data_IF_473721428343
#
_entry.id   IF_473721428343
#
_cell.length_a   1.000
_cell.length_b   1.000
_cell.length_c   1.000
_cell.angle_alpha   90.00
_cell.angle_beta   90.00
_cell.angle_gamma   90.00
#
_symmetry.space_group_name_H-M   'P 1'
#
loop_
_entity.id
_entity.type
_entity.pdbx_description
1 polymer ?
#
# COMPACT_ATOMS: atom_id res chain seq x y z
N UNK A 1 -24.61 -20.28 9.46
CA UNK A 1 -23.33 -20.48 7.58
C UNK A 1 -23.40 -19.33 7.86
N UNK A 2 -22.11 -18.41 8.63
CA UNK A 2 -22.42 -16.83 8.17
C UNK A 2 -20.68 -16.45 9.07
N UNK A 3 -19.85 -17.37 9.33
CA UNK A 3 -18.37 -17.00 9.75
C UNK A 3 -17.27 -17.29 8.98
N UNK A 4 -17.49 -17.16 7.68
CA UNK A 4 -16.42 -16.88 6.70
C UNK A 4 -15.57 -16.15 6.02
N UNK A 5 -16.48 -15.00 6.51
CA UNK A 5 -16.19 -13.73 6.15
C UNK A 5 -15.48 -12.29 7.13
N UNK A 6 -15.10 -12.56 8.02
CA UNK A 6 -15.03 -11.24 9.20
C UNK A 6 -13.62 -11.08 9.19
N UNK A 7 -12.55 -11.76 8.99
CA UNK A 7 -10.84 -11.76 9.36
C UNK A 7 -10.44 -11.54 7.56
N UNK A 8 -10.86 -11.98 6.43
CA UNK A 8 -10.44 -11.94 5.32
C UNK A 8 -11.19 -10.11 5.46
N UNK A 9 -12.31 -9.42 5.83
CA UNK A 9 -12.32 -8.41 5.77
C UNK A 9 -11.97 -7.12 6.37
N UNK A 10 -11.17 -7.81 7.70
CA UNK A 10 -10.06 -6.67 8.45
C UNK A 10 -8.52 -6.59 7.44
N UNK A 11 -7.93 -7.66 7.95
CA UNK A 11 -7.07 -7.45 5.95
C UNK A 11 -7.78 -7.01 4.80
N UNK A 12 -8.76 -7.48 4.51
CA UNK A 12 -9.42 -7.22 3.73
C UNK A 12 -9.90 -4.99 3.93
N UNK A 13 -10.07 -4.96 4.61
CA UNK A 13 -10.28 -3.40 4.96
C UNK A 13 -8.30 -2.75 5.34
N UNK A 14 -8.00 -2.94 5.71
CA UNK A 14 -6.20 -3.02 5.23
C UNK A 14 -5.76 -3.36 4.22
N UNK A 15 -7.12 -4.13 2.79
CA UNK A 15 -6.45 -4.34 1.34
C UNK A 15 -7.47 -3.67 0.10
N UNK A 16 -8.82 -3.00 0.91
CA UNK A 16 -9.95 -2.81 0.10
C UNK A 16 -10.08 -0.96 0.32
N UNK A 17 -9.13 -0.54 1.17
CA UNK A 17 -9.21 1.30 1.29
C UNK A 17 -7.40 0.87 0.73
N UNK A 18 -6.69 -0.22 0.29
CA UNK A 18 -5.86 -0.18 -0.24
C UNK A 18 -5.63 -0.76 -1.77
N UNK A 19 -6.98 -1.06 -1.95
CA UNK A 19 -6.91 -2.34 -3.95
C UNK A 19 -8.44 -1.56 -3.79
N UNK A 20 -9.33 -0.24 -4.05
CA UNK A 20 -9.79 -0.14 -5.33
C UNK A 20 -9.73 1.31 -5.46
N UNK A 21 -9.05 1.15 -6.32
CA UNK A 21 -9.34 1.67 -7.83
C UNK A 21 -8.17 0.82 -9.18
N UNK A 22 -9.04 0.20 -9.91
CA UNK A 22 -8.19 0.26 -10.93
C UNK A 22 -8.48 1.22 -12.11
N UNK A 23 -7.45 2.28 -11.59
CA UNK A 23 -6.44 3.04 -12.61
C UNK A 23 -6.37 2.11 -13.71
N UNK A 24 -5.73 2.36 -15.11
CA UNK A 24 -5.75 1.43 -15.75
C UNK A 24 -4.16 1.34 -16.28
N UNK A 25 -3.36 0.70 -15.06
CA UNK A 25 -1.56 0.33 -15.29
C UNK A 25 -1.97 -0.55 -16.23
N UNK A 26 -1.49 -0.19 -17.47
CA UNK A 26 -1.54 -1.33 -18.44
C UNK A 26 -0.36 -2.62 -17.91
N UNK A 27 -0.92 -3.64 -17.57
CA UNK A 27 0.10 -5.19 -17.69
C UNK A 27 -0.72 -6.43 -17.43
N UNK A 28 -0.70 -7.19 -18.12
CA UNK A 28 -0.95 -8.73 -18.91
C UNK A 28 -1.97 -9.32 -17.53
N UNK A 29 -3.24 -9.54 -17.85
CA UNK A 29 -3.65 -10.34 -17.81
C UNK A 29 -3.84 -12.25 -17.38
N UNK A 30 -4.35 -12.58 -16.20
CA UNK A 30 -5.57 -14.00 -15.86
C UNK A 30 -5.74 -14.86 -14.75
N UNK A 31 -6.92 -15.33 -14.56
CA UNK A 31 -7.89 -15.52 -13.57
C UNK A 31 -7.61 -17.23 -13.12
N UNK A 32 -8.12 -17.75 -12.45
CA UNK A 32 -9.09 -17.38 -11.35
C UNK A 32 -9.21 -18.38 -10.06
N UNK A 33 -10.04 -17.84 -9.13
CA UNK A 33 -11.24 -18.59 -8.63
C UNK A 33 -10.88 -19.72 -6.71
N UNK A 34 -11.33 -18.81 -5.75
CA UNK A 34 -12.25 -19.23 -4.95
C UNK A 34 -11.41 -20.88 -3.65
N UNK A 35 -12.10 -20.71 -2.15
CA UNK A 35 -12.78 -21.38 -1.03
C UNK A 35 -12.64 -21.18 0.24
N UNK A 36 -13.51 -21.02 1.34
CA UNK A 36 -13.54 -20.65 2.96
C UNK A 36 -13.34 -21.86 4.18
N UNK A 37 -12.80 -21.19 5.05
CA UNK A 37 -13.24 -22.19 6.44
C UNK A 37 -13.19 -20.97 7.67
N UNK A 38 -14.44 -21.12 8.60
CA UNK A 38 -14.59 -20.84 9.76
C UNK A 38 -13.47 -20.55 10.91
N UNK A 39 -14.19 -19.73 11.94
CA UNK A 39 -14.62 -19.40 13.18
C UNK A 39 -12.99 -19.57 14.72
N UNK A 40 -13.40 -18.86 15.40
CA UNK A 40 -13.32 -18.11 16.84
C UNK A 40 -13.91 -17.50 17.24
N UNK A 41 -14.27 -17.24 18.85
CA UNK A 41 -15.00 -16.27 19.25
C UNK A 41 -15.27 -14.73 19.95
N UNK A 42 -13.77 -14.61 20.13
CA UNK A 42 -13.40 -13.89 21.14
C UNK A 42 -13.29 -12.46 20.85
N UNK A 43 -13.27 -12.25 19.32
CA UNK A 43 -13.72 -11.03 18.62
C UNK A 43 -14.86 -9.97 18.76
N UNK A 44 -15.79 -10.83 19.07
CA UNK A 44 -16.84 -10.48 18.34
C UNK A 44 -17.92 -8.86 18.89
N UNK A 45 -17.15 -8.70 20.00
CA UNK A 45 -17.66 -7.61 20.80
C UNK A 45 -17.02 -5.99 20.33
N UNK A 46 -15.64 -6.43 19.88
CA UNK A 46 -14.80 -5.38 19.44
C UNK A 46 -15.77 -5.48 17.88
N UNK A 47 -15.89 -6.45 17.47
CA UNK A 47 -16.40 -6.10 15.79
C UNK A 47 -17.86 -5.62 16.02
N UNK A 48 -18.56 -5.45 16.72
CA UNK A 48 -20.20 -5.10 16.70
C UNK A 48 -20.14 -3.03 17.09
N UNK A 49 -18.93 -2.77 17.65
CA UNK A 49 -18.50 -1.32 17.48
C UNK A 49 -17.67 -0.85 16.61
N UNK A 50 -17.28 -1.24 15.30
CA UNK A 50 -16.35 -1.33 14.33
C UNK A 50 -17.04 -1.12 13.36
N UNK A 51 -18.05 -2.28 13.30
CA UNK A 51 -19.15 -2.26 12.05
C UNK A 51 -20.28 -0.99 12.13
N UNK A 52 -20.94 -0.59 12.85
CA UNK A 52 -21.64 0.71 12.92
C UNK A 52 -21.11 1.92 12.47
N UNK A 53 -19.91 1.83 12.40
CA UNK A 53 -18.81 2.88 11.90
C UNK A 53 -17.69 3.09 10.39
N UNK A 54 -18.51 2.16 9.42
CA UNK A 54 -17.99 2.32 8.62
C UNK A 54 -18.39 2.74 7.19
N UNK A 55 -18.05 4.23 6.90
CA UNK A 55 -18.61 5.05 5.65
C UNK A 55 -18.27 4.60 3.97
N UNK A 56 -19.20 4.29 3.17
CA UNK A 56 -18.17 4.24 1.54
C UNK A 56 -17.19 5.17 1.32
N UNK A 57 -15.96 4.22 0.31
CA UNK A 57 -15.28 5.20 -0.41
C UNK A 57 -15.00 6.49 -0.49
N UNK A 58 -13.24 6.13 -0.13
CA UNK A 58 -12.50 7.50 -0.44
C UNK A 58 -12.23 8.66 0.40
N UNK A 59 -13.30 8.97 0.70
CA UNK A 59 -13.41 9.92 2.11
C UNK A 59 -13.26 9.50 3.42
N UNK A 60 -12.96 8.25 3.57
CA UNK A 60 -12.80 7.41 4.88
C UNK A 60 -11.63 6.88 5.25
N UNK A 61 -10.51 7.35 4.41
CA UNK A 61 -9.60 6.61 4.55
C UNK A 61 -8.93 7.04 5.73
N UNK A 62 -8.91 8.56 5.82
CA UNK A 62 -8.42 8.93 7.11
C UNK A 62 -9.32 8.65 8.39
N UNK A 63 -9.92 8.34 7.91
CA UNK A 63 -10.97 8.23 9.84
C UNK A 63 -10.24 6.52 9.48
N UNK A 64 -10.40 5.47 8.71
CA UNK A 64 -10.20 4.28 9.10
C UNK A 64 -8.37 4.35 9.52
N UNK A 65 -7.73 5.13 9.18
CA UNK A 65 -6.58 5.09 9.16
C UNK A 65 -6.18 5.66 10.88
N UNK A 66 -7.14 6.38 11.06
CA UNK A 66 -7.36 7.17 12.68
C UNK A 66 -8.08 6.11 13.83
N UNK A 67 -9.10 5.53 12.91
CA UNK A 67 -9.50 4.03 13.76
C UNK A 67 -8.39 2.99 13.96
N UNK A 68 -8.02 2.74 13.14
CA UNK A 68 -6.74 1.85 13.12
C UNK A 68 -5.47 2.23 14.27
N UNK A 69 -5.35 3.21 13.90
CA UNK A 69 -4.34 4.00 15.30
C UNK A 69 -4.36 3.95 16.53
N UNK A 70 -5.88 3.89 16.54
CA UNK A 70 -6.56 4.29 18.34
C UNK A 70 -6.68 2.56 18.45
N UNK A 71 -6.49 1.60 17.42
CA UNK A 71 -7.07 -0.08 18.14
C UNK A 71 -5.83 -0.74 17.77
N UNK A 72 -4.32 -0.46 17.45
CA UNK A 72 -3.59 -0.45 17.01
C UNK A 72 -2.56 -1.77 17.94
N UNK A 73 -3.19 -1.74 19.37
CA UNK A 73 -2.71 -3.03 20.21
C UNK A 73 -3.66 -4.27 19.99
N UNK A 74 -5.14 -3.98 19.51
CA UNK A 74 -5.98 -4.65 19.14
C UNK A 74 -6.22 -5.47 17.79
N UNK A 75 -5.34 -4.56 16.90
CA UNK A 75 -4.80 -4.89 15.49
C UNK A 75 -3.95 -6.01 15.96
N UNK A 76 -3.16 -5.81 16.11
CA UNK A 76 -1.66 -6.95 16.53
C UNK A 76 -2.35 -7.71 17.24
N UNK A 77 -3.20 -7.79 18.01
CA UNK A 77 -3.63 -9.21 18.87
C UNK A 77 -4.33 -9.69 18.38
N UNK A 78 -5.14 -9.21 17.30
CA UNK A 78 -5.73 -10.18 16.12
C UNK A 78 -5.04 -10.96 15.18
N UNK A 79 -3.58 -10.30 14.92
CA UNK A 79 -2.86 -10.21 13.93
C UNK A 79 -2.13 -11.55 14.68
N UNK A 80 -1.92 -11.57 15.72
CA UNK A 80 -1.03 -12.72 16.87
C UNK A 80 -1.48 -14.22 17.04
N UNK A 81 -3.38 -14.02 17.34
CA UNK A 81 -3.70 -14.86 17.54
C UNK A 81 -4.12 -15.64 15.73
N UNK A 82 -4.02 -15.34 15.11
CA UNK A 82 -4.12 -15.68 13.75
C UNK A 82 -3.38 -16.80 13.78
N UNK A 83 -3.69 -17.82 12.96
CA UNK A 83 -3.12 -19.46 12.35
C UNK A 83 -1.98 -18.62 11.41
N UNK A 84 -1.00 -19.60 10.84
CA UNK A 84 -0.48 -19.56 9.53
C UNK A 84 -1.47 -19.52 8.67
N UNK A 85 -2.16 -20.40 8.71
CA UNK A 85 -3.22 -20.60 7.72
C UNK A 85 -4.14 -19.51 6.98
N UNK A 86 -4.67 -19.19 7.57
CA UNK A 86 -5.65 -17.69 8.26
C UNK A 86 -4.69 -16.66 7.57
N UNK A 87 -3.71 -16.34 8.24
CA UNK A 87 -2.84 -15.21 7.47
C UNK A 87 -2.67 -15.47 5.90
N UNK A 88 -1.97 -16.41 5.66
CA UNK A 88 -1.80 -17.29 4.09
C UNK A 88 -2.75 -16.79 3.29
N UNK A 89 -3.98 -17.13 4.02
CA UNK A 89 -5.37 -16.80 3.33
C UNK A 89 -5.63 -15.19 3.11
N UNK A 90 -5.92 -14.81 4.31
CA UNK A 90 -5.99 -13.38 4.24
C UNK A 90 -4.87 -12.19 3.35
N UNK A 91 -3.40 -12.38 3.40
CA UNK A 91 -2.54 -11.83 2.50
C UNK A 91 -2.33 -12.40 1.10
N UNK A 92 -3.42 -13.46 0.58
CA UNK A 92 -3.51 -13.99 -0.99
C UNK A 92 -5.03 -13.36 -1.32
N UNK A 93 -6.12 -13.13 -0.14
CA UNK A 93 -7.09 -12.09 -0.90
C UNK A 93 -7.12 -10.82 -1.03
N UNK A 94 -5.87 -10.16 -0.14
CA UNK A 94 -5.21 -8.71 -0.75
C UNK A 94 -4.64 -8.85 -2.06
N UNK A 95 -3.84 -9.49 -1.99
CA UNK A 95 -2.92 -9.55 -3.07
C UNK A 95 -2.79 -10.87 -4.22
N UNK A 96 -4.41 -11.46 -4.69
CA UNK A 96 -4.26 -12.41 -4.96
C UNK A 96 -3.13 -12.60 -6.61
N UNK A 97 -2.77 -11.23 -7.10
CA UNK A 97 -2.20 -11.71 -8.44
C UNK A 97 -0.49 -11.43 -7.94
N UNK A 98 -0.07 -11.61 -6.78
CA UNK A 98 1.11 -11.05 -6.10
C UNK A 98 1.48 -12.64 -5.73
N UNK A 99 3.24 -12.73 -6.41
CA UNK A 99 4.03 -13.70 -5.39
C UNK A 99 4.19 -13.28 -4.33
N UNK A 100 3.74 -13.91 -3.21
CA UNK A 100 4.24 -13.22 -1.52
C UNK A 100 5.07 -15.08 -1.27
N UNK A 101 5.92 -15.56 -1.84
CA UNK A 101 7.12 -16.44 -1.21
C UNK A 101 7.68 -16.14 -0.46
N UNK A 102 8.41 -15.23 -1.38
CA UNK A 102 9.38 -14.24 -0.32
C UNK A 102 9.39 -14.12 1.30
N UNK A 103 8.15 -13.81 1.52
CA UNK A 103 7.27 -13.79 3.06
C UNK A 103 7.23 -14.87 3.80
N UNK A 104 8.19 -15.28 4.66
CA UNK A 104 8.25 -16.40 5.28
C UNK A 104 7.72 -15.94 6.45
N UNK A 105 7.76 -14.81 7.17
CA UNK A 105 6.91 -14.75 8.12
C UNK A 105 5.90 -13.36 7.90
N UNK A 106 4.68 -14.03 7.66
CA UNK A 106 3.17 -13.53 7.36
C UNK A 106 3.48 -12.68 8.18
N UNK A 107 2.84 -13.06 9.30
CA UNK A 107 2.80 -12.11 10.48
C UNK A 107 3.19 -11.13 10.54
N UNK A 108 4.65 -10.95 10.71
CA UNK A 108 5.44 -9.82 10.97
C UNK A 108 5.31 -8.72 9.98
N UNK A 109 5.33 -9.24 8.23
CA UNK A 109 4.71 -8.43 7.16
C UNK A 109 3.25 -7.38 7.60
N UNK A 110 2.41 -8.21 7.95
CA UNK A 110 1.15 -7.84 8.40
C UNK A 110 1.22 -7.22 9.08
N UNK A 111 1.72 -7.00 10.25
CA UNK A 111 2.04 -6.28 11.41
C UNK A 111 3.01 -4.64 11.01
N UNK A 112 3.56 -5.18 10.29
CA UNK A 112 4.30 -3.81 9.18
C UNK A 112 3.40 -3.25 8.23
N UNK A 113 2.66 -3.94 7.21
CA UNK A 113 1.56 -3.35 6.75
C UNK A 113 0.48 -2.17 7.40
N UNK A 114 0.44 -2.82 8.52
CA UNK A 114 -0.77 -2.10 8.92
C UNK A 114 0.28 -0.69 9.80
N UNK A 115 1.26 -1.14 10.46
CA UNK A 115 2.43 0.16 10.57
C UNK A 115 2.49 1.01 9.91
N UNK A 116 2.98 0.84 8.35
CA UNK A 116 2.85 2.07 7.04
C UNK A 116 1.78 2.13 6.91
N UNK A 117 1.00 1.32 6.93
CA UNK A 117 -0.50 2.25 6.55
C UNK A 117 -1.21 3.31 7.91
N UNK A 118 -1.07 3.22 9.07
CA UNK A 118 -1.53 4.40 9.77
C UNK A 118 -0.71 5.36 9.92
N UNK A 119 0.77 5.03 10.40
CA UNK A 119 1.94 6.23 10.01
C UNK A 119 2.51 6.07 8.78
N UNK A 120 1.54 6.77 7.53
CA UNK A 120 1.95 6.61 6.51
C UNK A 120 2.57 8.66 6.06
N UNK A 121 3.70 8.66 6.71
CA UNK A 121 4.73 9.32 6.19
C UNK A 121 5.97 9.05 6.05
N UNK A 122 6.60 9.65 5.05
CA UNK A 122 8.51 9.61 4.99
C UNK A 122 9.14 9.82 6.47
N UNK A 123 9.96 8.97 6.80
CA UNK A 123 11.00 9.93 7.72
C UNK A 123 12.38 9.69 7.07
N UNK A 124 12.60 11.42 6.95
CA UNK A 124 13.69 11.54 6.54
C UNK A 124 15.04 10.93 6.87
N UNK A 125 15.17 10.67 7.90
CA UNK A 125 16.15 10.26 8.89
C UNK A 125 16.36 8.50 8.44
N UNK A 126 15.15 8.05 7.85
CA UNK A 126 15.22 6.33 7.88
C UNK A 126 16.19 6.27 6.79
N UNK A 127 17.09 4.99 6.94
CA UNK A 127 18.22 4.51 6.17
C UNK A 127 17.70 4.02 4.57
N UNK A 128 18.00 4.72 3.33
CA UNK A 128 17.62 4.23 2.44
C UNK A 128 18.77 3.36 1.96
N UNK A 129 18.08 1.69 0.91
CA UNK A 129 19.35 1.06 0.01
C UNK A 129 19.58 2.16 -1.35
N UNK A 130 18.34 2.52 -1.72
CA UNK A 130 17.99 3.21 -3.07
C UNK A 130 17.80 4.40 -3.05
N UNK A 131 17.26 5.42 -3.70
CA UNK A 131 17.01 7.15 -4.70
C UNK A 131 15.92 6.83 -5.04
N UNK A 132 14.79 7.91 -4.73
CA UNK A 132 13.89 7.74 -5.78
C UNK A 132 13.62 9.30 -6.02
N UNK A 133 12.57 8.96 -7.10
CA UNK A 133 12.07 10.94 -7.18
C UNK A 133 10.75 10.52 -8.14
N UNK A 134 10.05 11.68 -8.54
CA UNK A 134 8.34 11.91 -9.13
C UNK A 134 8.99 12.33 -10.29
N UNK A 135 8.06 12.44 -11.29
CA UNK A 135 8.25 12.66 -12.82
C UNK A 135 7.21 13.09 -13.27
N UNK A 136 6.84 13.66 -14.49
CA UNK A 136 5.39 13.83 -15.25
C UNK A 136 5.64 12.56 -16.27
N UNK A 137 6.96 12.10 -16.66
CA UNK A 137 7.19 11.39 -17.80
C UNK A 137 7.66 10.17 -17.50
N UNK A 138 7.14 9.23 -18.33
CA UNK A 138 7.33 7.73 -18.16
C UNK A 138 9.22 7.06 -17.80
N UNK A 139 10.23 8.11 -18.95
CA UNK A 139 11.29 8.24 -19.26
C UNK A 139 11.88 8.94 -17.99
N UNK A 140 13.19 8.25 -17.59
CA UNK A 140 13.93 9.02 -16.70
C UNK A 140 15.14 10.31 -17.33
N UNK A 141 14.29 11.10 -16.84
CA UNK A 141 15.63 12.64 -17.37
C UNK A 141 16.06 13.78 -16.12
N UNK A 142 17.28 13.42 -16.25
CA UNK A 142 17.86 14.20 -15.04
C UNK A 142 17.45 15.84 -14.55
N UNK A 143 16.86 16.19 -16.33
CA UNK A 143 16.21 17.49 -16.16
C UNK A 143 14.51 17.34 -15.78
N UNK A 144 13.88 16.30 -16.24
CA UNK A 144 12.49 15.79 -16.09
C UNK A 144 11.89 16.09 -14.48
N UNK A 145 12.09 17.06 -13.84
CA UNK A 145 11.59 17.96 -12.26
C UNK A 145 10.65 17.86 -12.85
N UNK A 146 9.66 17.35 -11.63
CA UNK A 146 8.09 17.18 -11.71
C UNK A 146 7.82 18.86 -11.68
N UNK A 147 6.74 19.11 -12.67
CA UNK A 147 6.52 20.55 -13.03
C UNK A 147 5.36 20.69 -11.27
N UNK A 148 5.78 21.73 -10.58
CA UNK A 148 4.45 22.62 -9.70
C UNK A 148 3.26 22.18 -9.87
N UNK A 149 2.81 22.49 -11.49
CA UNK A 149 1.72 22.77 -12.26
C UNK A 149 1.31 21.26 -12.78
N UNK A 150 0.55 20.74 -12.23
CA UNK A 150 -0.11 19.44 -13.31
C UNK A 150 -1.54 19.51 -13.40
N UNK A 151 -2.12 18.32 -14.03
CA UNK A 151 -3.30 18.23 -14.07
C UNK A 151 -4.00 17.48 -13.33
N UNK A 152 -5.33 17.45 -13.39
CA UNK A 152 -6.25 16.78 -11.89
C UNK A 152 -5.88 15.29 -11.69
N UNK A 153 -6.13 14.51 -13.06
CA UNK A 153 -6.07 13.52 -13.74
C UNK A 153 -4.88 12.95 -13.78
N UNK A 154 -3.78 13.60 -13.98
CA UNK A 154 -2.28 13.74 -14.31
C UNK A 154 -1.59 12.18 -13.77
N UNK A 155 -1.30 11.06 -14.46
CA UNK A 155 -0.14 10.15 -14.22
C UNK A 155 1.17 10.73 -13.60
N UNK A 156 1.69 10.19 -12.37
CA UNK A 156 2.68 10.51 -11.99
C UNK A 156 3.61 9.54 -12.21
N UNK A 157 5.09 9.79 -12.24
CA UNK A 157 5.70 8.17 -12.30
C UNK A 157 6.95 8.47 -11.16
N UNK A 158 6.17 7.79 -10.32
CA UNK A 158 7.68 7.55 -9.26
C UNK A 158 8.65 6.40 -9.51
N UNK A 159 9.68 6.94 -9.86
CA UNK A 159 10.98 6.09 -10.51
C UNK A 159 12.16 6.05 -9.05
N UNK A 160 12.65 4.61 -8.99
CA UNK A 160 13.40 4.66 -8.38
C UNK A 160 14.42 3.56 -8.85
N UNK A 161 16.16 3.67 -7.68
CA UNK A 161 17.19 3.24 -7.93
C UNK A 161 16.95 2.14 -7.18
N UNK A 162 17.92 0.89 -7.46
CA UNK A 162 18.05 0.12 -5.83
C UNK A 162 19.59 0.34 -6.02
N UNK A 163 20.27 1.03 -6.59
CA UNK A 163 21.76 1.03 -6.69
C UNK A 163 22.90 -0.21 -6.55
N UNK A 164 22.20 -1.38 -6.78
CA UNK A 164 22.83 -2.44 -6.78
C UNK A 164 22.88 -2.94 -5.07
N UNK A 165 22.21 -2.56 -4.32
CA UNK A 165 22.22 -2.97 -3.26
C UNK A 165 21.19 -3.52 -2.21
N UNK A 166 19.97 -3.60 -3.28
CA UNK A 166 18.50 -4.65 -3.16
C UNK A 166 18.46 -5.57 -3.92
N UNK A 167 18.37 -6.65 -3.54
CA UNK A 167 18.28 -8.07 -3.97
C UNK A 167 17.11 -7.62 -5.16
N UNK A 168 17.40 -8.07 -6.15
CA UNK A 168 16.81 -7.74 -7.59
C UNK A 168 15.03 -9.25 -7.38
N UNK A 169 14.07 -8.16 -7.90
CA UNK A 169 12.76 -8.52 -7.60
C UNK A 169 12.02 -8.69 -8.68
N UNK A 170 10.82 -9.16 -8.55
CA UNK A 170 9.71 -8.54 -9.94
C UNK A 170 8.56 -7.73 -9.39
N UNK A 171 9.03 -7.68 -7.86
CA UNK A 171 8.15 -6.78 -7.98
C UNK A 171 8.44 -6.10 -6.02
N UNK A 172 7.81 -4.88 -5.58
CA UNK A 172 8.12 -4.03 -4.81
C UNK A 172 6.50 -3.89 -4.06
N UNK A 173 6.79 -3.37 -3.04
CA UNK A 173 6.00 -2.94 -1.97
C UNK A 173 5.61 -1.39 -2.66
N UNK A 174 4.56 -0.44 -2.66
CA UNK A 174 4.57 1.08 -2.83
C UNK A 174 3.79 2.04 -2.06
N UNK A 175 3.88 2.78 -1.45
CA UNK A 175 3.06 3.65 -0.66
C UNK A 175 3.16 5.08 -1.31
N UNK A 176 1.98 5.36 -2.25
CA UNK A 176 1.87 7.47 -1.87
C UNK A 176 0.83 7.78 -0.70
N UNK A 177 1.38 8.63 -0.33
CA UNK A 177 0.51 9.68 0.59
C UNK A 177 0.22 10.96 0.74
N UNK A 178 -0.73 11.62 1.29
CA UNK A 178 -0.64 13.15 1.50
C UNK A 178 0.28 13.57 2.94
N UNK A 179 1.28 14.28 2.64
CA UNK A 179 1.95 14.51 3.77
C UNK A 179 1.64 15.09 5.16
N UNK A 180 0.67 16.13 4.67
CA UNK A 180 0.19 17.08 5.45
C UNK A 180 -1.21 16.40 6.58
N UNK A 181 -2.10 15.59 5.78
CA UNK A 181 -2.83 14.78 6.50
C UNK A 181 -2.49 13.36 6.79
N UNK A 182 -1.52 12.70 6.04
CA UNK A 182 -0.93 11.31 6.29
C UNK A 182 -2.07 10.29 5.28
N UNK A 183 -3.04 10.60 4.78
CA UNK A 183 -3.92 10.46 3.92
C UNK A 183 -3.19 9.33 3.11
N UNK A 184 -3.59 7.74 2.87
CA UNK A 184 -2.78 6.95 2.01
C UNK A 184 -3.77 7.02 0.83
N UNK A 185 -3.29 7.51 -0.48
CA UNK A 185 -3.87 7.60 -1.64
C UNK A 185 -3.56 6.19 -2.49
N UNK A 186 -2.08 5.45 -2.39
CA UNK A 186 -2.22 4.57 -2.65
C UNK A 186 -1.16 3.26 -2.12
N UNK A 187 -1.18 1.79 -1.68
CA UNK A 187 -0.29 1.28 -1.31
C UNK A 187 -0.18 -0.07 -1.21
N UNK A 188 0.10 -0.65 -2.28
CA UNK A 188 -0.14 -2.07 -2.73
C UNK A 188 1.28 -2.58 -3.66
N UNK A 189 1.84 -3.83 -3.62
CA UNK A 189 2.61 -4.39 -4.62
C UNK A 189 2.11 -3.69 -5.86
N UNK A 190 3.66 -4.00 -6.47
CA UNK A 190 3.37 -3.34 -7.95
C UNK A 190 4.51 -4.46 -8.75
N UNK A 191 4.36 -4.75 -9.64
CA UNK A 191 5.31 -6.03 -10.79
C UNK A 191 6.74 -3.94 -11.16
N UNK A 192 7.55 -4.94 -11.22
CA UNK A 192 8.69 -4.15 -12.00
C UNK A 192 10.17 -5.24 -12.66
N UNK A 193 11.03 -4.89 -13.00
CA UNK A 193 12.02 -5.41 -14.27
C UNK A 193 12.89 -5.81 -13.17
N UNK A 194 13.11 -7.46 -12.87
CA UNK A 194 13.99 -8.04 -11.87
C UNK A 194 15.61 -8.14 -12.41
N UNK A 195 15.20 -7.32 -13.74
CA UNK A 195 16.69 -7.12 -14.81
C UNK A 195 16.95 -5.83 -14.53
N UNK A 196 16.38 -4.82 -14.07
CA UNK A 196 17.02 -2.95 -14.26
C UNK A 196 17.15 -2.88 -12.46
N UNK A 197 17.86 -2.09 -12.12
CA UNK A 197 18.13 -1.44 -10.58
C UNK A 197 17.44 -0.28 -10.99
N UNK A 198 17.00 -0.04 -11.77
CA UNK A 198 15.75 1.48 -11.99
C UNK A 198 14.57 1.07 -12.87
N UNK A 199 13.80 1.29 -11.87
CA UNK A 199 12.43 1.08 -12.26
C UNK A 199 11.14 2.20 -11.94
N UNK A 200 10.01 2.13 -12.27
CA UNK A 200 8.96 3.14 -11.98
C UNK A 200 7.72 2.38 -12.06
N UNK A 201 7.39 3.23 -11.07
CA UNK A 201 5.66 2.56 -10.95
C UNK A 201 4.42 4.09 -11.06
N UNK A 202 3.78 4.20 -11.44
CA UNK A 202 3.26 5.10 -11.97
C UNK A 202 1.47 5.11 -11.32
N UNK A 203 0.98 6.37 -10.72
CA UNK A 203 -0.14 6.79 -10.12
C UNK A 203 -1.00 7.75 -10.54
N UNK A 204 -2.85 7.59 -10.32
CA UNK A 204 -3.25 9.05 -10.52
C UNK A 204 -4.36 8.59 -9.77
N UNK A 205 -4.41 9.52 -8.85
CA UNK A 205 -5.68 9.44 -8.06
C UNK A 205 -7.15 9.68 -8.57
N UNK A 206 -8.11 8.56 -8.10
CA UNK A 206 -9.19 8.85 -9.02
C UNK A 206 -10.19 10.48 -8.59
N UNK A 207 -9.96 10.59 -7.17
CA UNK A 207 -10.47 11.92 -7.23
C UNK A 207 -9.85 12.96 -7.54
N UNK A 208 -8.64 13.10 -8.12
CA UNK A 208 -7.88 13.89 -9.37
C UNK A 208 -6.69 14.49 -7.93
N UNK A 209 -5.76 14.54 -8.27
CA UNK A 209 -4.43 15.71 -7.43
C UNK A 209 -5.32 16.53 -6.54
N UNK A 210 -4.50 16.93 -5.11
CA UNK A 210 -5.05 18.08 -5.30
C UNK A 210 -3.62 19.51 -4.71
N UNK A 211 -3.65 20.77 -4.59
CA UNK A 211 -2.11 21.19 -4.08
C UNK A 211 -1.87 20.74 -2.46
N UNK A 212 -0.77 20.34 -2.62
CA UNK A 212 -0.10 20.08 -1.56
C UNK A 212 1.08 19.36 -1.39
N UNK A 213 1.81 18.60 -0.50
CA UNK A 213 2.75 17.68 0.08
C UNK A 213 2.80 16.32 -0.17
N UNK A 214 3.32 15.13 -0.98
CA UNK A 214 2.84 13.80 -1.39
C UNK A 214 4.26 13.33 -0.86
N UNK A 215 4.09 12.21 -0.24
CA UNK A 215 5.19 11.50 -0.03
C UNK A 215 5.33 9.84 -1.44
N UNK A 216 6.46 9.36 -1.76
CA UNK A 216 6.08 7.61 -1.81
C UNK A 216 7.11 7.23 -1.37
N UNK A 217 6.96 6.40 -1.39
CA UNK A 217 7.75 5.00 -0.29
C UNK A 217 8.09 3.78 -1.03
N UNK A 218 8.68 3.05 -1.57
CA UNK A 218 9.36 1.37 -1.55
C UNK A 218 9.64 0.78 -0.60
N UNK A 219 9.28 -0.73 -0.65
CA UNK A 219 9.31 -1.51 -0.05
C UNK A 219 9.62 -3.06 -0.44
N UNK A 220 10.63 -3.54 -0.12
CA UNK A 220 10.76 -4.97 -0.65
C UNK A 220 10.01 -6.07 -0.37
N UNK A 221 9.16 -6.88 -1.04
CA UNK A 221 8.28 -7.74 -0.57
C UNK A 221 8.86 -9.21 0.25
N UNK A 222 9.76 -8.63 1.50
CA UNK A 222 9.82 -10.06 2.61
C UNK A 222 9.14 -9.09 3.68
N UNK A 223 9.50 -10.20 4.84
CA UNK A 223 8.87 -10.40 6.38
C UNK A 223 8.88 -8.52 6.64
N UNK A 224 9.97 -8.41 6.66
CA UNK A 224 10.15 -6.81 7.33
C UNK A 224 9.67 -5.53 6.61
N UNK A 225 9.04 -5.78 5.49
CA UNK A 225 8.52 -4.65 4.70
C UNK A 225 9.87 -3.56 3.96
N UNK A 226 11.05 -4.15 4.15
CA UNK A 226 12.07 -3.34 4.08
C UNK A 226 12.24 -2.20 3.27
N UNK A 227 12.63 -1.21 4.34
CA UNK A 227 12.47 0.30 3.09
C UNK A 227 13.64 0.12 1.88
N UNK A 228 13.42 0.16 0.69
CA UNK A 228 14.41 0.36 -0.19
C UNK A 228 14.55 2.07 -0.57
N UNK A 229 13.63 2.74 -1.00
CA UNK A 229 13.44 4.33 -1.49
C UNK A 229 12.82 5.05 -1.20
N UNK A 230 12.87 6.12 -1.02
CA UNK A 230 12.08 7.47 -0.46
C UNK A 230 11.53 8.59 -1.06
N UNK A 231 10.91 9.20 -1.48
CA UNK A 231 10.83 10.55 -2.27
C UNK A 231 9.61 11.77 -1.38
N UNK A 232 10.04 12.44 -1.71
CA UNK A 232 8.50 14.08 -1.22
C UNK A 232 8.51 14.73 -2.39
N UNK A 233 7.51 15.17 -2.63
CA UNK A 233 7.26 15.90 -3.96
C UNK A 233 6.33 17.41 -3.27
N UNK A 234 5.93 18.40 -3.90
CA UNK A 234 4.98 19.05 -4.00
C UNK A 234 4.24 19.65 -5.16
N UNK A 235 3.04 19.62 -5.37
CA UNK A 235 2.14 20.33 -6.03
C UNK A 235 1.68 21.63 -5.96
N UNK A 236 1.75 22.93 -6.68
CA UNK A 236 1.58 24.16 -6.18
C UNK A 236 -0.19 24.35 -6.86
N UNK A 237 -0.24 23.53 -8.10
CA UNK A 237 -1.59 24.17 -8.34
C UNK A 237 -2.18 22.71 -9.37
N UNK A 238 -3.23 22.74 -9.74
CA UNK A 238 -3.89 21.50 -10.22
C UNK A 238 -4.63 22.42 -11.10
N UNK A 239 -4.74 21.91 -12.63
CA UNK A 239 -5.21 22.60 -13.95
C UNK A 239 -6.66 21.24 -13.74
N UNK A 240 -7.65 21.68 -14.17
CA UNK A 240 -8.70 21.12 -14.44
C UNK A 240 -8.81 20.95 -15.36
#
# INVERSE_FOLDING_TARGET
MLMKFIVPMLIGLVCLGLGYLIAPSNTVSDDPTVIESNRDQTGTRFIQNFQQNIPEQSENNIELQQQLKNQMTQVNAVIDQATPQQLDQYLKQAFPSYDLSAIKNKREFAKHLVREFVDAKNNPHEPMSGRATVMAQQEYGVENVLPRDIYAEQQLFAHFDTLGKTPNSEQVFVRWSDQSTGEVLFFMPQRISAQREQNWVSFSPVAGWKPGHYDVKYYQMNDQLSPIAQTSFYIQHVIE
#
